data_IF_657057208411
#
_entry.id   IF_657057208411
#
_cell.length_a   1.000
_cell.length_b   1.000
_cell.length_c   1.000
_cell.angle_alpha   90.00
_cell.angle_beta   90.00
_cell.angle_gamma   90.00
#
_symmetry.space_group_name_H-M   'P 1'
#
loop_
_entity.id
_entity.type
_entity.pdbx_description
1 polymer ?
#
# COMPACT_ATOMS: atom_id res chain seq x y z
N UNK A 1 9.29 17.68 6.70
CA UNK A 1 8.72 16.74 7.45
C UNK A 1 9.68 16.27 8.77
N UNK A 2 8.67 15.91 9.30
CA UNK A 2 9.22 14.85 10.35
C UNK A 2 8.88 13.59 10.76
N UNK A 3 9.61 12.69 11.53
CA UNK A 3 9.44 11.20 11.32
C UNK A 3 7.85 10.91 11.94
N UNK A 4 7.12 9.95 11.27
CA UNK A 4 5.82 9.38 11.23
C UNK A 4 5.97 8.45 12.94
N UNK A 5 5.21 9.26 14.17
CA UNK A 5 5.44 8.60 15.33
C UNK A 5 4.88 7.03 15.22
N UNK A 6 5.62 6.61 16.43
CA UNK A 6 5.62 4.92 16.60
C UNK A 6 4.47 4.38 16.54
N UNK A 7 3.15 4.82 17.13
CA UNK A 7 1.73 4.51 16.97
C UNK A 7 1.34 3.89 15.37
N UNK A 8 1.80 5.58 14.57
CA UNK A 8 1.22 5.09 13.16
C UNK A 8 2.13 3.96 12.14
N UNK A 9 3.30 4.05 12.97
CA UNK A 9 4.50 3.58 12.46
C UNK A 9 3.90 1.87 12.30
N UNK A 10 3.73 1.54 13.94
CA UNK A 10 3.19 0.10 13.70
C UNK A 10 1.95 0.27 12.78
N UNK A 11 0.85 0.68 12.73
CA UNK A 11 0.11 -0.06 11.84
C UNK A 11 0.50 0.27 10.58
N UNK A 12 1.19 0.68 9.98
CA UNK A 12 1.95 1.07 8.48
C UNK A 12 2.41 -0.44 8.66
N UNK A 13 3.21 -0.90 10.01
CA UNK A 13 4.07 -2.60 9.70
C UNK A 13 2.76 -3.27 9.81
N UNK A 14 1.62 -3.46 10.23
CA UNK A 14 1.19 -4.45 10.24
C UNK A 14 0.40 -4.70 8.63
N UNK A 15 -0.32 -3.11 8.38
CA UNK A 15 -0.44 -3.26 6.85
C UNK A 15 0.73 -4.05 6.04
N UNK A 16 2.27 -3.64 5.89
CA UNK A 16 2.87 -4.25 5.02
C UNK A 16 3.32 -5.27 5.63
N UNK A 17 2.69 -6.04 6.66
CA UNK A 17 3.15 -7.44 6.83
C UNK A 17 2.00 -8.30 5.98
N UNK A 18 0.92 -7.26 6.31
CA UNK A 18 -0.24 -8.46 5.36
C UNK A 18 -0.44 -8.49 4.30
N UNK A 19 0.32 -7.43 3.76
CA UNK A 19 0.47 -7.17 2.19
C UNK A 19 1.27 -8.27 1.76
N UNK A 20 2.57 -8.48 2.24
CA UNK A 20 3.67 -9.09 2.06
C UNK A 20 3.13 -10.84 2.38
N UNK A 21 2.89 -11.43 1.72
CA UNK A 21 2.17 -12.86 1.57
C UNK A 21 3.29 -13.71 1.82
N UNK A 22 4.44 -13.38 0.43
CA UNK A 22 5.55 -14.40 0.68
C UNK A 22 6.36 -13.94 1.97
N UNK A 23 6.65 -12.86 2.60
CA UNK A 23 6.97 -12.36 3.76
C UNK A 23 8.81 -12.70 3.72
N UNK A 24 8.98 -12.04 2.15
CA UNK A 24 10.23 -11.65 1.81
C UNK A 24 11.14 -10.34 1.98
N UNK A 25 9.74 -8.86 2.59
CA UNK A 25 10.72 -8.29 2.76
C UNK A 25 9.97 -6.93 1.63
N UNK A 26 9.42 -7.51 0.47
CA UNK A 26 8.69 -6.85 -0.53
C UNK A 26 7.27 -7.05 -0.89
N UNK A 27 6.76 -6.28 -1.15
CA UNK A 27 5.67 -6.39 -2.03
C UNK A 27 5.30 -6.41 -3.40
N UNK A 28 5.08 -7.97 -4.14
CA UNK A 28 5.02 -7.95 -5.56
C UNK A 28 3.38 -7.63 -5.88
N UNK A 29 3.62 -7.51 -7.47
CA UNK A 29 2.10 -7.75 -7.99
C UNK A 29 1.88 -9.19 -7.85
N UNK A 30 2.71 -10.79 -7.45
CA UNK A 30 1.80 -11.73 -7.38
C UNK A 30 1.54 -11.80 -5.94
N UNK A 31 2.34 -11.12 -4.71
CA UNK A 31 1.25 -10.77 -3.14
C UNK A 31 0.18 -10.00 -3.35
N UNK A 32 -0.22 -8.90 -4.00
CA UNK A 32 -1.40 -8.44 -4.20
C UNK A 32 -2.39 -9.36 -5.06
N UNK A 33 -1.83 -9.90 -5.87
CA UNK A 33 -3.02 -11.05 -6.60
C UNK A 33 -3.66 -11.94 -5.26
N UNK A 34 -3.10 -12.60 -4.71
CA UNK A 34 -3.45 -13.32 -3.62
C UNK A 34 -4.25 -12.59 -2.84
N UNK A 35 -4.42 -11.49 -2.73
CA UNK A 35 -5.05 -10.55 -1.12
C UNK A 35 -6.04 -9.81 -1.52
N UNK A 36 -5.82 -9.34 -2.97
CA UNK A 36 -7.14 -8.41 -3.97
C UNK A 36 -7.63 -9.14 -5.03
N UNK A 37 -8.60 -8.93 -5.47
CA UNK A 37 -9.40 -9.42 -6.68
C UNK A 37 -9.83 -8.23 -7.45
N UNK A 38 -9.11 -7.98 -8.06
CA UNK A 38 -9.14 -7.14 -9.80
C UNK A 38 -10.78 -7.20 -10.18
N UNK A 39 -11.46 -7.85 -9.90
CA UNK A 39 -12.78 -8.20 -10.92
C UNK A 39 -13.59 -6.74 -10.41
N UNK A 40 -13.87 -6.16 -9.17
CA UNK A 40 -13.96 -4.83 -8.24
C UNK A 40 -13.58 -3.61 -8.97
N UNK A 41 -12.22 -3.60 -9.67
CA UNK A 41 -12.06 -2.48 -9.96
C UNK A 41 -12.67 -1.86 -11.44
N UNK A 42 -13.33 -0.44 -11.68
CA UNK A 42 -13.95 -0.12 -12.62
C UNK A 42 -13.22 -0.19 -13.83
N UNK A 43 -11.95 -0.54 -14.50
CA UNK A 43 -11.51 -0.72 -15.36
C UNK A 43 -11.14 -1.74 -15.87
N UNK A 44 -10.88 -2.82 -14.64
CA UNK A 44 -11.56 -4.11 -14.88
C UNK A 44 -12.43 -4.52 -15.45
N UNK A 45 -13.77 -3.97 -15.13
CA UNK A 45 -15.02 -4.24 -15.45
C UNK A 45 -15.23 -3.66 -16.38
N UNK A 46 -14.65 -2.76 -17.11
CA UNK A 46 -14.67 -1.85 -18.11
C UNK A 46 -13.81 -2.72 -19.33
N UNK A 47 -13.23 -3.57 -19.26
CA UNK A 47 -12.45 -4.28 -20.20
C UNK A 47 -10.99 -3.42 -20.20
N UNK A 48 -11.05 -2.04 -20.08
CA UNK A 48 -9.66 -1.09 -20.29
C UNK A 48 -8.55 -2.25 -19.81
N UNK A 49 -8.20 -2.24 -18.30
CA UNK A 49 -7.44 -3.08 -18.18
C UNK A 49 -7.57 -4.40 -17.31
N UNK A 50 -6.51 -5.11 -17.82
CA UNK A 50 -6.15 -6.43 -17.34
C UNK A 50 -6.14 -6.42 -15.56
N UNK A 51 -5.85 -7.78 -15.05
CA UNK A 51 -5.79 -7.62 -13.74
C UNK A 51 -4.49 -7.43 -13.23
N UNK A 52 -3.34 -7.85 -14.07
CA UNK A 52 -2.10 -7.45 -13.95
C UNK A 52 -2.32 -5.68 -14.07
N UNK A 53 -2.58 -5.21 -14.69
CA UNK A 53 -2.67 -3.57 -14.89
C UNK A 53 -3.77 -2.82 -13.70
N UNK A 54 -4.17 -3.51 -13.11
CA UNK A 54 -4.81 -2.71 -11.66
C UNK A 54 -3.93 -3.16 -10.58
N UNK A 55 -3.29 -4.33 -10.52
CA UNK A 55 -2.24 -4.74 -9.54
C UNK A 55 -1.01 -3.59 -9.57
N UNK A 56 -0.16 -3.67 -10.54
CA UNK A 56 0.49 -2.84 -11.01
C UNK A 56 0.50 -1.46 -10.99
N UNK A 57 -0.71 -1.00 -11.84
CA UNK A 57 -1.10 0.31 -11.08
C UNK A 57 -0.94 0.59 -9.69
N UNK A 58 -1.57 -0.51 -8.54
CA UNK A 58 -1.83 -0.01 -7.47
C UNK A 58 -0.46 0.29 -6.58
N UNK A 59 0.68 -1.02 -6.98
CA UNK A 59 2.00 -0.54 -6.67
C UNK A 59 2.44 0.80 -7.04
N UNK A 60 2.33 1.42 -8.54
CA UNK A 60 2.81 2.46 -8.86
C UNK A 60 2.37 3.83 -7.64
N UNK A 61 1.54 3.28 -6.75
CA UNK A 61 0.87 4.61 -6.19
C UNK A 61 1.99 4.69 -5.05
N UNK A 62 2.48 3.44 -4.29
CA UNK A 62 3.76 3.59 -3.00
C UNK A 62 5.06 3.20 -3.63
N UNK A 63 5.20 3.23 -5.27
CA UNK A 63 6.46 2.78 -5.82
C UNK A 63 7.53 4.62 -5.71
N UNK A 64 8.41 4.66 -5.93
CA UNK A 64 9.43 5.35 -5.51
C UNK A 64 9.11 6.48 -6.70
N UNK A 65 8.47 7.50 -7.05
CA UNK A 65 7.88 8.79 -7.98
C UNK A 65 9.75 8.83 -9.21
N UNK A 66 10.02 8.18 -10.23
CA UNK A 66 11.33 8.57 -10.74
C UNK A 66 12.58 6.84 -11.33
N UNK A 67 11.62 5.93 -10.36
CA UNK A 67 12.55 4.82 -10.67
C UNK A 67 11.42 3.58 -10.09
N UNK A 68 10.51 3.36 -11.12
CA UNK A 68 9.33 1.94 -10.58
C UNK A 68 9.64 1.08 -10.98
N UNK A 69 10.54 -0.01 -10.29
CA UNK A 69 10.73 -1.30 -10.63
C UNK A 69 9.72 -2.24 -10.59
N UNK A 70 8.33 -1.93 -9.37
CA UNK A 70 7.50 -3.33 -10.06
C UNK A 70 7.41 -4.15 -8.26
N UNK A 71 8.22 -3.41 -7.43
CA UNK A 71 8.00 -3.85 -5.71
C UNK A 71 8.29 -2.68 -5.04
N UNK A 72 7.41 -2.92 -4.02
CA UNK A 72 7.34 -2.44 -2.96
C UNK A 72 8.40 -2.36 -1.72
N UNK A 73 9.03 -2.02 -0.97
CA UNK A 73 9.93 -2.14 -0.45
C UNK A 73 9.54 -1.73 1.06
N UNK A 74 9.53 -1.95 2.47
CA UNK A 74 9.47 -1.17 3.60
C UNK A 74 9.65 0.28 3.54
N UNK A 75 10.61 0.85 3.42
CA UNK A 75 11.07 2.00 2.88
C UNK A 75 10.54 2.77 2.19
N UNK A 76 9.65 2.30 1.03
CA UNK A 76 8.98 3.27 0.39
C UNK A 76 7.58 3.14 0.47
N UNK A 77 7.27 2.05 1.21
CA UNK A 77 5.44 2.06 1.79
C UNK A 77 6.01 2.87 3.25
N UNK A 78 6.46 3.10 3.66
CA UNK A 78 6.72 3.84 5.32
C UNK A 78 6.92 5.50 4.51
N UNK A 79 8.08 5.55 3.38
CA UNK A 79 7.86 6.42 3.21
C UNK A 79 6.65 7.68 2.43
N UNK A 80 5.47 6.60 1.64
CA UNK A 80 4.40 7.17 1.30
C UNK A 80 3.68 7.49 2.30
N UNK A 81 3.88 6.61 3.14
CA UNK A 81 2.57 7.07 4.54
C UNK A 81 3.24 7.77 5.46
N UNK A 82 4.38 8.29 5.69
CA UNK A 82 5.51 9.19 6.03
C UNK A 82 4.39 10.66 5.32
N UNK A 83 4.74 10.74 4.31
CA UNK A 83 3.71 11.71 3.39
C UNK A 83 2.24 12.08 3.74
N UNK A 84 1.46 10.77 3.53
CA UNK A 84 0.01 10.70 4.09
C UNK A 84 -0.20 11.15 5.87
N UNK A 85 0.81 10.66 6.63
CA UNK A 85 0.76 11.09 7.54
C UNK A 85 1.11 12.46 8.02
N UNK A 86 2.13 13.32 7.07
CA UNK A 86 2.32 14.75 7.38
C UNK A 86 1.09 15.22 7.12
N UNK A 87 -0.22 14.94 6.02
CA UNK A 87 -1.46 15.48 5.73
C UNK A 87 -2.90 15.41 7.26
N UNK A 88 -2.25 14.77 7.96
CA UNK A 88 -3.35 14.15 8.93
C UNK A 88 -2.73 14.02 10.33
N UNK A 89 -3.34 15.33 11.41
CA UNK A 89 -3.30 15.57 12.32
C UNK A 89 -3.54 14.75 13.45
N UNK A 90 -5.16 14.20 13.46
CA UNK A 90 -4.84 13.15 14.52
C UNK A 90 -4.90 11.54 14.11
N UNK A 91 -4.03 11.39 15.44
CA UNK A 91 -3.54 9.75 15.18
C UNK A 91 -4.51 8.86 15.35
N UNK A 92 -6.11 9.26 15.87
CA UNK A 92 -7.18 8.11 15.95
C UNK A 92 -7.60 8.00 14.29
N UNK A 93 -7.85 8.83 14.01
CA UNK A 93 -7.99 9.00 12.83
C UNK A 93 -7.34 8.36 11.62
N UNK A 94 -6.07 8.46 11.44
CA UNK A 94 -5.35 7.94 11.06
C UNK A 94 -4.60 6.21 10.93
N UNK A 95 -4.90 6.19 12.38
CA UNK A 95 -5.56 4.63 12.54
C UNK A 95 -6.48 3.91 12.02
N UNK A 96 -7.70 4.18 12.24
CA UNK A 96 -9.00 4.18 11.80
C UNK A 96 -8.66 4.15 10.40
N UNK A 97 -7.93 5.07 9.76
CA UNK A 97 -7.92 5.16 7.75
C UNK A 97 -7.27 4.25 7.50
N UNK A 98 -5.89 3.47 8.09
CA UNK A 98 -4.96 2.23 8.27
C UNK A 98 -6.42 1.14 8.23
N UNK A 99 -6.67 0.81 9.83
CA UNK A 99 -7.36 -0.45 9.84
C UNK A 99 -8.67 -0.31 8.58
N UNK A 100 -9.57 0.58 8.14
CA UNK A 100 -10.22 0.45 6.93
C UNK A 100 -9.64 0.13 5.57
N UNK A 101 -8.66 0.61 5.28
CA UNK A 101 -8.16 0.74 4.30
C UNK A 101 -7.69 -0.98 4.25
N UNK A 102 -6.93 -1.29 5.28
CA UNK A 102 -6.18 -2.56 5.24
C UNK A 102 -7.21 -4.17 5.92
N UNK A 103 -8.46 -3.67 6.11
CA UNK A 103 -9.05 -4.34 6.93
C UNK A 103 -8.32 -5.01 8.07
N UNK A 104 -7.70 -4.00 8.92
CA UNK A 104 -7.18 -4.55 10.15
C UNK A 104 -8.08 -4.21 11.24
#
# INVERSE_FOLDING_TARGET
QGPINKTREEYVRKAFQKMDATGDGQITVDDIRKLYDASQHPKFQSGEWTADQCFRHFLDSFDTPGDPDGVVTWDEFLNYYTGVSASIDDDNYFCTMMKRAWRM
#
